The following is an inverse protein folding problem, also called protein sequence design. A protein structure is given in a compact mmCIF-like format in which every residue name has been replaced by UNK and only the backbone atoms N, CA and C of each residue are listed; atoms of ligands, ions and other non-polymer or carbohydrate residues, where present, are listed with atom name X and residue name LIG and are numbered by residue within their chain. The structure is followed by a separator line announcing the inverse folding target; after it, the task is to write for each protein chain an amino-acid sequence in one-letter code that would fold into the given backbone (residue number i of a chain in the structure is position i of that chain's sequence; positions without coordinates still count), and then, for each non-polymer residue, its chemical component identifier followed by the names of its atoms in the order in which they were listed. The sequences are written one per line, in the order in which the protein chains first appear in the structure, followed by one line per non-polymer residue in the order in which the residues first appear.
data_IF_777849036245
#
_entry.id   IF_777849036245
#
_cell.length_a   1.000
_cell.length_b   1.000
_cell.length_c   1.000
_cell.angle_alpha   90.00
_cell.angle_beta   90.00
_cell.angle_gamma   90.00
#
_symmetry.space_group_name_H-M   'P 1'
#
loop_
_entity.id
_entity.type
_entity.pdbx_description
1 polymer ?
#
# COMPACT_ATOMS: atom_id res chain seq x y z
N UNK A 1 14.33 10.58 10.30
CA UNK A 1 13.12 9.01 9.82
C UNK A 1 12.55 9.89 8.95
N UNK A 2 13.02 9.14 7.45
CA UNK A 2 12.15 9.82 6.68
C UNK A 2 10.75 9.61 6.25
N UNK A 3 10.06 10.45 6.09
CA UNK A 3 8.06 10.31 6.16
C UNK A 3 8.27 10.48 4.60
N UNK A 4 7.64 9.67 4.29
CA UNK A 4 6.53 9.47 2.95
C UNK A 4 5.16 10.03 2.92
N UNK A 5 4.77 10.94 2.02
CA UNK A 5 3.36 10.82 1.99
C UNK A 5 2.73 9.89 0.37
N UNK A 6 2.06 9.23 0.35
CA UNK A 6 1.45 9.01 -0.95
C UNK A 6 -0.01 9.50 -1.36
N UNK A 7 0.05 10.22 -2.34
CA UNK A 7 -1.34 10.67 -2.64
C UNK A 7 -1.39 9.40 -4.05
N UNK A 8 -3.08 9.83 -3.66
CA UNK A 8 -3.72 9.23 -5.67
C UNK A 8 -4.46 10.62 -5.58
N UNK A 9 -4.41 10.32 -7.19
CA UNK A 9 -5.50 11.90 -8.18
C UNK A 9 -5.17 12.85 -7.75
N UNK A 10 -4.19 13.67 -6.67
CA UNK A 10 -3.89 14.58 -6.44
C UNK A 10 -4.44 14.62 -4.62
N UNK A 11 -5.15 13.51 -4.63
CA UNK A 11 -5.68 13.57 -2.56
C UNK A 11 -4.61 12.88 -1.78
N UNK A 12 -4.15 12.74 -0.67
CA UNK A 12 -3.62 12.02 0.15
C UNK A 12 -4.21 10.62 0.78
N UNK A 13 -3.19 9.74 0.15
CA UNK A 13 -3.84 8.20 0.31
C UNK A 13 -3.69 7.58 2.06
N UNK A 14 -1.74 7.82 2.02
CA UNK A 14 -1.27 7.28 3.44
C UNK A 14 0.04 8.57 3.23
N UNK A 15 0.35 8.47 4.76
CA UNK A 15 1.36 9.14 5.44
C UNK A 15 2.12 8.30 6.86
N UNK A 16 3.50 7.76 6.43
CA UNK A 16 4.41 7.51 7.27
C UNK A 16 5.82 7.08 6.88
N UNK A 17 6.38 5.92 7.77
CA UNK A 17 7.54 5.60 7.00
C UNK A 17 7.49 4.35 6.48
N UNK A 18 8.41 4.14 5.61
CA UNK A 18 8.70 2.85 4.60
C UNK A 18 8.17 1.90 4.68
N UNK A 19 8.41 1.51 5.73
CA UNK A 19 7.79 0.02 6.48
C UNK A 19 6.30 0.15 6.78
N UNK A 20 5.48 1.16 7.34
CA UNK A 20 4.61 1.63 7.33
C UNK A 20 3.49 1.78 5.78
N UNK A 21 4.16 2.36 4.85
CA UNK A 21 3.73 2.93 3.82
C UNK A 21 3.69 1.26 2.71
N UNK A 22 4.80 0.88 2.64
CA UNK A 22 5.02 -0.60 1.93
C UNK A 22 3.80 -1.61 2.24
N UNK A 23 3.78 -1.71 3.36
CA UNK A 23 2.74 -2.66 4.14
C UNK A 23 1.57 -2.36 3.74
N UNK A 24 1.07 -0.71 3.33
CA UNK A 24 -0.69 -0.53 3.56
C UNK A 24 -1.10 -0.75 2.43
N UNK A 25 -2.00 -1.48 3.10
CA UNK A 25 -3.34 -2.37 2.19
C UNK A 25 -3.74 -1.20 0.92
N UNK A 26 -4.03 -0.44 1.47
CA UNK A 26 -4.46 1.04 0.23
C UNK A 26 -3.66 1.68 -0.68
N UNK A 27 -2.22 1.28 -0.14
CA UNK A 27 -1.21 2.13 -1.20
C UNK A 27 -0.86 1.14 -2.24
N UNK A 28 -1.08 -0.07 -1.47
CA UNK A 28 -0.90 -1.67 -2.61
C UNK A 28 -1.82 -1.95 -3.60
N UNK A 29 -3.14 -1.60 -2.94
CA UNK A 29 -4.43 -1.82 -4.31
C UNK A 29 -4.46 -0.89 -5.17
N UNK A 30 -4.06 0.98 -4.47
CA UNK A 30 -4.10 1.62 -5.56
C UNK A 30 -2.58 1.40 -6.86
N UNK A 31 -2.13 1.10 -6.56
CA UNK A 31 -0.35 0.91 -7.50
C UNK A 31 -0.24 -0.67 -7.82
N UNK A 32 -0.97 -1.60 -7.58
CA UNK A 32 -0.56 -3.07 -7.85
C UNK A 32 -2.22 -3.59 -7.81
N UNK A 33 -2.83 -3.04 -7.54
CA UNK A 33 -4.34 -3.68 -7.92
C UNK A 33 -4.81 -4.87 -6.34
N UNK A 34 -5.80 -5.04 -6.37
CA UNK A 34 -6.18 -5.97 -5.26
C UNK A 34 -5.80 -7.35 -5.35
N UNK A 35 -5.31 -7.57 -6.61
CA UNK A 35 -4.77 -9.37 -6.42
C UNK A 35 -3.58 -9.27 -5.47
N UNK A 36 -2.98 -8.56 -5.46
CA UNK A 36 -1.46 -8.28 -4.76
C UNK A 36 -1.73 -7.60 -3.24
N UNK A 37 -2.89 -7.19 -3.11
CA UNK A 37 -3.65 -7.09 -1.58
C UNK A 37 -3.70 -8.02 -0.72
N UNK A 38 -4.86 -8.54 -1.55
CA UNK A 38 -5.05 -10.33 -1.24
C UNK A 38 -3.53 -11.18 -0.97
N UNK A 39 -2.82 -11.06 -2.14
CA UNK A 39 -1.78 -11.92 -1.57
C UNK A 39 -0.91 -11.60 -0.32
N UNK A 40 -1.03 -10.50 -0.26
CA UNK A 40 -0.17 -9.29 1.10
C UNK A 40 -1.16 -10.19 2.12
N UNK A 41 -2.24 -9.99 1.89
CA UNK A 41 -3.26 -10.49 3.28
C UNK A 41 -3.56 -12.25 3.84
N UNK A 42 -3.58 -12.90 2.61
CA UNK A 42 -3.82 -14.43 3.58
C UNK A 42 -3.22 -15.40 2.00
N UNK A 43 -3.05 -15.92 2.52
CA UNK A 43 -2.68 -17.77 1.93
C UNK A 43 -2.67 -17.75 0.56
N UNK A 44 -1.18 -18.02 -0.40
CA UNK A 44 -0.70 -18.62 -1.12
C UNK A 44 -1.85 -20.25 -1.03
N UNK A 45 -2.25 -19.75 -2.04
CA UNK A 45 -2.95 -21.41 -2.75
C UNK A 45 -3.24 -20.93 -4.44
N UNK A 46 -2.62 -21.76 -4.66
CA UNK A 46 -1.90 -21.70 -6.32
C UNK A 46 -0.92 -22.36 -6.89
#
# INVERSE_FOLDING_TARGET
ADEIVVLDFGRKLAEGNCDEISCNRKVIEAYLGSDYANIAGGNHSG
#
